data_IF_896231053681
#
_entry.id   IF_896231053681
#
_cell.length_a   1.000
_cell.length_b   1.000
_cell.length_c   1.000
_cell.angle_alpha   90.00
_cell.angle_beta   90.00
_cell.angle_gamma   90.00
#
_symmetry.space_group_name_H-M   'P 1'
#
loop_
_entity.id
_entity.type
_entity.pdbx_description
1 polymer ?
#
# COMPACT_ATOMS: atom_id res chain seq x y z
N UNK A 1 -0.53 2.76 -15.94
CA UNK A 1 0.22 2.20 -15.35
C UNK A 1 -0.49 1.14 -14.16
N UNK A 2 -0.09 -0.38 -14.56
CA UNK A 2 -0.83 -1.19 -13.83
C UNK A 2 0.96 -1.49 -12.92
N UNK A 3 0.07 -1.87 -11.40
CA UNK A 3 1.24 -2.43 -10.69
C UNK A 3 0.60 -3.92 -10.03
N UNK A 4 1.90 -4.79 -10.20
CA UNK A 4 1.62 -6.24 -10.12
C UNK A 4 2.28 -6.94 -8.83
N UNK A 5 1.77 -7.52 -8.12
CA UNK A 5 2.17 -8.05 -7.00
C UNK A 5 2.29 -9.61 -7.08
N UNK A 6 3.83 -10.34 -6.74
CA UNK A 6 3.72 -11.61 -6.78
C UNK A 6 4.13 -12.30 -5.15
N UNK A 7 3.92 -13.65 -5.55
CA UNK A 7 4.72 -14.33 -4.82
C UNK A 7 5.20 -15.60 -5.29
N UNK A 8 6.23 -16.15 -4.95
CA UNK A 8 6.96 -17.08 -5.13
C UNK A 8 7.59 -17.66 -3.71
N UNK A 9 7.45 -18.66 -3.18
CA UNK A 9 7.72 -19.15 -2.18
C UNK A 9 9.21 -19.77 -2.67
N UNK A 10 9.40 -20.01 -3.94
CA UNK A 10 10.86 -21.08 -3.99
C UNK A 10 11.45 -19.73 -4.95
N UNK A 11 11.36 -18.66 -4.39
CA UNK A 11 12.18 -17.49 -4.96
C UNK A 11 12.41 -16.12 -3.80
N UNK A 12 13.74 -15.78 -3.91
CA UNK A 12 14.55 -14.88 -2.97
C UNK A 12 14.40 -13.58 -3.37
N UNK A 13 13.91 -12.79 -3.22
CA UNK A 13 12.69 -12.38 -2.44
C UNK A 13 11.52 -13.11 -3.03
N UNK A 14 10.54 -13.56 -2.08
CA UNK A 14 9.45 -14.63 -2.21
C UNK A 14 8.40 -13.25 -2.96
N UNK A 15 8.40 -12.08 -2.10
CA UNK A 15 7.18 -11.17 -2.62
C UNK A 15 8.20 -10.34 -3.98
N UNK A 16 7.43 -9.80 -4.87
CA UNK A 16 8.20 -8.64 -5.77
C UNK A 16 6.53 -8.03 -6.30
N UNK A 17 7.18 -6.75 -6.65
CA UNK A 17 6.31 -5.84 -7.36
C UNK A 17 7.01 -5.47 -8.64
N UNK A 18 6.09 -5.77 -9.36
CA UNK A 18 6.18 -4.47 -11.05
C UNK A 18 5.81 -3.83 -11.55
N UNK A 19 5.85 -2.94 -11.86
CA UNK A 19 5.11 -1.86 -12.78
C UNK A 19 5.05 -2.29 -14.28
N UNK A 20 4.55 -1.80 -15.11
CA UNK A 20 4.60 -1.71 -16.63
C UNK A 20 4.15 0.08 -17.16
N UNK A 21 5.03 0.48 -18.02
CA UNK A 21 4.75 1.97 -18.36
C UNK A 21 3.54 2.13 -19.49
N UNK A 22 3.49 3.18 -20.17
CA UNK A 22 2.81 3.57 -21.32
C UNK A 22 3.30 2.49 -22.26
N UNK A 23 4.56 2.20 -22.80
CA UNK A 23 4.76 1.69 -24.12
C UNK A 23 4.99 -0.06 -23.73
N UNK A 24 4.49 -0.44 -22.74
CA UNK A 24 4.72 -2.16 -21.96
C UNK A 24 5.79 -2.42 -21.05
N UNK A 25 6.33 -1.58 -20.97
CA UNK A 25 7.92 -2.40 -20.32
C UNK A 25 7.94 -2.31 -18.90
N UNK A 26 8.38 -3.92 -18.39
CA UNK A 26 8.21 -4.10 -16.84
C UNK A 26 9.34 -3.49 -16.24
N UNK A 27 9.32 -3.04 -14.98
CA UNK A 27 10.23 -2.42 -13.75
C UNK A 27 9.81 -3.16 -12.89
N UNK A 28 10.88 -3.99 -12.32
CA UNK A 28 10.84 -4.53 -10.47
C UNK A 28 11.21 -3.65 -9.50
N UNK A 29 9.92 -2.98 -8.18
CA UNK A 29 10.00 -2.27 -7.92
C UNK A 29 11.07 -2.71 -6.36
N UNK A 30 11.82 -2.12 -5.47
CA UNK A 30 12.15 -3.28 -4.51
C UNK A 30 11.56 -3.11 -3.04
N UNK A 31 10.82 -1.81 -2.99
CA UNK A 31 10.50 -1.68 -1.54
C UNK A 31 8.87 -1.17 -1.72
N UNK A 32 8.54 -0.47 -2.73
CA UNK A 32 7.10 0.14 -2.60
C UNK A 32 6.91 0.40 -4.54
N UNK A 33 5.36 0.60 -4.65
CA UNK A 33 4.76 1.50 -5.68
C UNK A 33 3.64 2.06 -5.65
N UNK A 34 3.74 3.12 -6.51
CA UNK A 34 1.97 3.96 -6.30
C UNK A 34 1.81 4.45 -7.93
N UNK A 35 0.80 4.60 -7.90
CA UNK A 35 0.16 4.81 -9.27
C UNK A 35 -1.16 5.79 -9.25
N UNK A 36 -1.65 6.26 -10.05
CA UNK A 36 -2.61 7.00 -9.90
C UNK A 36 -2.42 9.02 -9.17
N UNK A 37 -3.52 9.38 -9.79
CA UNK A 37 -3.37 10.89 -9.56
C UNK A 37 -2.78 11.36 -8.10
N UNK A 38 -2.75 10.46 -6.88
CA UNK A 38 -2.24 10.76 -5.47
C UNK A 38 -1.58 10.37 -5.37
N UNK A 39 -0.07 9.66 -6.26
CA UNK A 39 0.83 8.90 -6.17
C UNK A 39 1.92 9.76 -5.65
N UNK A 40 2.15 11.06 -6.09
CA UNK A 40 2.97 12.11 -5.72
C UNK A 40 2.88 11.62 -4.24
N UNK A 41 1.85 11.90 -3.54
CA UNK A 41 1.85 12.60 -1.91
C UNK A 41 2.25 10.37 -1.35
N UNK A 42 1.51 9.63 -1.74
CA UNK A 42 1.76 8.39 -1.73
C UNK A 42 3.12 8.13 -1.40
N UNK A 43 3.93 8.49 -2.57
CA UNK A 43 5.37 8.11 -2.54
C UNK A 43 6.29 8.70 -1.52
N UNK A 44 5.46 9.91 -1.59
CA UNK A 44 6.66 10.83 -0.37
C UNK A 44 6.62 10.08 0.87
N UNK A 45 5.15 9.53 1.31
CA UNK A 45 4.90 9.16 2.82
C UNK A 45 5.91 7.67 2.69
N UNK A 46 5.70 6.75 1.94
CA UNK A 46 6.15 5.26 1.63
C UNK A 46 7.59 6.00 1.87
N UNK A 47 8.02 6.80 1.40
CA UNK A 47 9.70 7.06 1.00
C UNK A 47 10.23 7.35 2.39
N UNK A 48 9.37 8.43 3.01
CA UNK A 48 10.06 8.97 4.21
C UNK A 48 9.91 7.64 5.65
N UNK A 49 8.41 6.59 5.39
CA UNK A 49 8.44 5.59 6.33
C UNK A 49 9.75 4.83 5.84
N UNK A 50 9.99 4.52 4.88
CA UNK A 50 10.96 3.62 4.07
C UNK A 50 12.21 3.77 4.85
N UNK A 51 12.81 5.04 4.75
CA UNK A 51 14.07 5.50 5.32
C UNK A 51 14.36 6.33 6.53
N UNK A 52 13.30 6.30 7.07
CA UNK A 52 13.18 7.34 8.54
C UNK A 52 12.19 6.69 9.44
N UNK A 53 11.42 5.77 9.08
CA UNK A 53 10.77 4.80 10.12
C UNK A 53 11.02 3.83 10.90
N UNK A 54 10.18 3.46 11.87
CA UNK A 54 11.08 2.69 12.88
C UNK A 54 11.68 1.78 11.85
N UNK A 55 11.02 0.77 11.00
CA UNK A 55 11.59 -0.11 10.43
C UNK A 55 11.53 0.43 8.87
N UNK A 56 12.20 -0.82 7.68
CA UNK A 56 11.85 -0.11 6.25
C UNK A 56 11.03 -1.02 6.19
N UNK A 57 10.31 -0.87 4.69
CA UNK A 57 8.56 -1.30 4.52
C UNK A 57 8.78 -2.70 4.47
N UNK A 58 10.02 -3.25 3.54
CA UNK A 58 9.95 -4.76 3.62
C UNK A 58 10.44 -5.57 5.35
N UNK A 59 9.93 -4.96 6.16
CA UNK A 59 10.16 -5.77 7.20
C UNK A 59 9.60 -5.55 8.42
N UNK A 60 8.49 -4.59 7.95
CA UNK A 60 7.09 -4.21 8.99
C UNK A 60 6.18 -5.76 8.76
N UNK A 61 5.67 -5.52 9.62
CA UNK A 61 4.81 -6.92 10.32
C UNK A 61 3.69 -6.60 9.29
N UNK A 62 3.01 -7.27 8.73
CA UNK A 62 1.69 -7.18 7.84
C UNK A 62 0.73 -6.12 8.57
N UNK A 63 0.07 -5.85 10.24
CA UNK A 63 -1.04 -4.67 10.72
C UNK A 63 0.07 -3.43 10.28
N UNK A 64 1.01 -3.14 10.53
CA UNK A 64 2.04 -2.06 10.52
C UNK A 64 2.00 -1.65 9.25
N UNK A 65 2.07 -2.74 8.11
CA UNK A 65 2.13 -2.49 6.92
C UNK A 65 0.85 -1.77 6.10
N UNK A 66 -0.07 -2.33 6.88
CA UNK A 66 -1.63 -1.97 6.77
C UNK A 66 -1.88 -0.23 6.92
N UNK A 67 -1.15 -0.07 7.94
CA UNK A 67 -0.92 0.78 8.81
C UNK A 67 -0.26 2.24 8.06
N UNK A 68 0.44 1.68 7.70
CA UNK A 68 1.59 2.83 6.47
C UNK A 68 0.48 3.26 5.39
N UNK A 69 -0.30 2.00 4.73
CA UNK A 69 -0.74 2.57 3.72
C UNK A 69 -1.74 3.40 3.47
N UNK A 70 -2.59 2.99 5.08
CA UNK A 70 -4.05 4.00 5.15
C UNK A 70 -3.34 5.20 5.66
N UNK A 71 -2.30 5.23 6.10
CA UNK A 71 -2.17 6.28 6.18
C UNK A 71 -1.80 7.25 4.98
N UNK A 72 -0.71 6.60 3.85
CA UNK A 72 -0.32 7.59 2.79
C UNK A 72 -1.61 7.87 1.91
N UNK A 73 -2.94 6.84 2.07
CA UNK A 73 -4.04 7.11 1.35
C UNK A 73 -4.62 8.18 1.89
N UNK A 74 -5.20 8.26 3.35
CA UNK A 74 -5.32 9.60 3.67
C UNK A 74 -4.73 11.10 3.99
N UNK A 75 -3.30 10.96 3.44
CA UNK A 75 -2.83 12.42 3.82
C UNK A 75 -3.09 12.49 1.78
N UNK A 76 -2.78 11.59 0.55
CA UNK A 76 -3.19 11.58 -0.29
C UNK A 76 -4.24 12.66 -0.87
N UNK A 77 -5.46 11.83 0.35
CA UNK A 77 -7.24 12.03 -0.35
C UNK A 77 -7.37 14.17 0.21
N UNK A 78 -6.40 14.14 1.50
CA UNK A 78 -6.53 15.59 1.54
C UNK A 78 -6.05 16.29 0.43
N UNK A 79 -5.19 16.25 -0.47
CA UNK A 79 -4.62 17.12 -1.61
C UNK A 79 -4.78 16.80 -2.99
N UNK A 80 -5.75 15.70 -3.04
CA UNK A 80 -5.93 15.28 -4.67
C UNK A 80 -7.57 14.82 -4.27
N UNK A 81 -8.57 15.42 -4.54
CA UNK A 81 -9.87 14.82 -4.90
C UNK A 81 -9.92 13.42 -5.44
N UNK A 82 -9.34 13.19 -6.27
CA UNK A 82 -9.68 12.25 -7.30
C UNK A 82 -8.78 10.91 -6.45
N UNK A 83 -8.18 10.68 -5.24
CA UNK A 83 -7.64 9.86 -4.39
C UNK A 83 -9.12 9.41 -3.47
N UNK A 84 -9.38 8.04 -3.23
CA UNK A 84 -9.95 7.72 -2.71
C UNK A 84 -9.08 7.48 -1.31
N UNK A 85 -9.53 8.13 -0.23
CA UNK A 85 -9.34 7.22 1.26
C UNK A 85 -10.42 6.84 2.10
N UNK A 86 -9.96 7.28 3.25
CA UNK A 86 -11.30 6.90 4.68
C UNK A 86 -12.14 7.82 4.71
N UNK A 87 -13.75 7.50 4.38
CA UNK A 87 -14.39 8.47 4.31
C UNK A 87 -14.85 8.12 6.16
N UNK A 88 -14.71 8.84 6.99
CA UNK A 88 -15.18 8.37 7.96
C UNK A 88 -16.34 8.71 8.59
N UNK A 89 -17.43 9.53 7.81
CA UNK A 89 -19.08 9.64 7.83
C UNK A 89 -19.84 8.69 7.53
N UNK A 90 -18.92 8.29 6.03
CA UNK A 90 -19.82 6.85 5.61
C UNK A 90 -19.41 5.88 5.90
N UNK A 91 -18.57 5.78 6.42
CA UNK A 91 -17.38 4.76 6.75
C UNK A 91 -16.95 3.48 5.75
N UNK A 92 -16.67 4.44 4.76
CA UNK A 92 -16.37 3.93 3.08
C UNK A 92 -14.40 3.58 3.44
N UNK A 93 -14.23 2.85 2.99
CA UNK A 93 -12.75 2.16 3.39
C UNK A 93 -11.47 1.72 2.03
N UNK A 94 -10.53 2.38 1.81
CA UNK A 94 -9.99 1.28 0.92
C UNK A 94 -10.28 -0.04 1.01
N UNK A 95 -10.18 -0.93 -0.18
CA UNK A 95 -9.83 -2.29 -0.81
C UNK A 95 -8.44 -2.49 -0.75
N UNK A 96 -8.17 -3.31 0.70
CA UNK A 96 -6.57 -3.83 0.80
C UNK A 96 -6.43 -5.48 0.64
N UNK A 97 -5.87 -5.67 -0.10
CA UNK A 97 -5.28 -7.04 -0.25
C UNK A 97 -3.84 -7.05 -0.07
N UNK A 98 -3.88 -8.62 0.83
CA UNK A 98 -2.57 -9.11 0.87
C UNK A 98 -1.95 -10.41 0.21
N UNK A 99 -0.64 -10.50 -0.47
CA UNK A 99 -0.78 -11.24 -1.25
C UNK A 99 0.90 -11.70 -0.37
N UNK A 100 0.48 -13.29 -0.42
CA UNK A 100 1.28 -13.67 0.33
C UNK A 100 1.22 -15.78 0.12
N UNK A 101 1.94 -16.54 0.58
CA UNK A 101 2.27 -17.78 0.77
C UNK A 101 0.90 -18.27 0.49
N UNK A 102 -0.07 -17.98 1.44
CA UNK A 102 -1.18 -18.61 1.51
C UNK A 102 -2.28 -17.97 0.68
N UNK A 103 -1.61 -17.14 -0.46
CA UNK A 103 -2.16 -17.00 -1.91
C UNK A 103 -2.34 -15.62 -1.51
N UNK A 104 -3.91 -14.90 -2.47
CA UNK A 104 -4.23 -13.52 -2.19
C UNK A 104 -5.56 -13.53 -1.45
N UNK A 105 -5.59 -12.67 -0.37
CA UNK A 105 -6.87 -12.78 0.72
C UNK A 105 -7.17 -11.25 0.87
N UNK A 106 -8.39 -10.83 0.79
CA UNK A 106 -8.81 -9.81 0.94
C UNK A 106 -9.23 -9.32 2.17
N UNK A 107 -8.64 -8.29 2.96
CA UNK A 107 -8.69 -7.87 4.78
C UNK A 107 -10.11 -7.60 4.57
N UNK A 108 -10.85 -7.65 5.61
CA UNK A 108 -11.98 -7.48 5.89
C UNK A 108 -12.42 -5.92 6.32
N UNK A 109 -12.91 -5.55 6.19
CA UNK A 109 -13.96 -3.91 6.65
C UNK A 109 -13.79 -3.76 7.73
N UNK A 110 -14.07 -4.26 8.74
CA UNK A 110 -13.74 -4.45 9.97
C UNK A 110 -12.18 -4.52 10.62
N UNK A 111 -11.70 -5.20 9.85
CA UNK A 111 -9.93 -5.12 10.39
C UNK A 111 -9.52 -3.95 10.16
N UNK A 112 -9.91 -3.44 8.35
CA UNK A 112 -9.47 -2.14 8.18
C UNK A 112 -9.74 -0.66 9.12
N UNK A 113 -11.26 -0.99 9.54
CA UNK A 113 -11.30 0.07 10.36
C UNK A 113 -10.77 -0.19 12.08
N UNK A 114 -10.59 -0.90 12.39
CA UNK A 114 -9.69 -1.30 13.58
C UNK A 114 -8.55 -1.11 13.59
N UNK A 115 -7.77 -0.87 12.34
CA UNK A 115 -5.99 -0.28 12.07
C UNK A 115 -5.92 0.88 11.54
N UNK A 116 -7.06 1.19 10.83
CA UNK A 116 -7.38 2.83 10.69
C UNK A 116 -7.71 3.58 12.01
N UNK A 117 -8.41 3.40 13.40
CA UNK A 117 -8.90 3.92 14.33
C UNK A 117 -7.69 3.75 15.01
N UNK A 118 -6.85 2.86 15.01
CA UNK A 118 -5.76 2.95 16.07
C UNK A 118 -4.68 3.83 15.55
N UNK A 119 -4.41 3.49 13.95
CA UNK A 119 -3.43 4.71 13.55
C UNK A 119 -3.41 5.89 13.31
N UNK A 120 -4.81 6.04 12.88
CA UNK A 120 -5.30 7.31 12.11
C UNK A 120 -6.07 8.63 12.96
N UNK A 121 -7.18 8.15 13.67
CA UNK A 121 -8.13 8.48 14.21
C UNK A 121 -7.39 8.59 15.80
#
# INVERSE_FOLDING_TARGET
VPIFATYDSGADPAARLYFYDAMGAQFEVTDFAATGSGSPAVRGILYYENNWGKKPLAKLAEDDAVTVVLRALDTAAESDTATGGVDRNARIFPVIKIVSRDGITTLPEKRIAALFKRSVA
#
